data_IF_271772064824
#
_entry.id   IF_271772064824
#
_cell.length_a   1.000
_cell.length_b   1.000
_cell.length_c   1.000
_cell.angle_alpha   90.00
_cell.angle_beta   90.00
_cell.angle_gamma   90.00
#
_symmetry.space_group_name_H-M   'P 1'
#
loop_
_entity.id
_entity.type
_entity.pdbx_description
1 polymer ?
#
# COMPACT_ATOMS: atom_id res chain seq x y z
N UNK A 1 9.28 -7.69 -16.50
CA UNK A 1 9.77 -9.17 -15.84
C UNK A 1 10.67 -8.94 -14.98
N UNK A 2 11.67 -8.17 -14.93
CA UNK A 2 12.77 -8.38 -13.88
C UNK A 2 11.79 -7.86 -11.98
N UNK A 3 11.14 -6.85 -12.67
CA UNK A 3 10.57 -6.67 -11.21
C UNK A 3 10.60 -7.70 -10.41
N UNK A 4 9.14 -7.64 -10.95
CA UNK A 4 8.39 -9.21 -10.56
C UNK A 4 9.15 -10.54 -9.93
N UNK A 5 9.44 -10.77 -10.83
CA UNK A 5 11.11 -12.22 -10.46
C UNK A 5 11.97 -11.34 -9.18
N UNK A 6 12.02 -10.08 -9.08
CA UNK A 6 12.88 -10.14 -7.45
C UNK A 6 12.04 -9.82 -6.58
N UNK A 7 10.70 -9.57 -6.35
CA UNK A 7 9.24 -9.50 -5.60
C UNK A 7 9.31 -10.98 -5.76
N UNK A 8 8.98 -12.29 -6.56
CA UNK A 8 8.82 -13.69 -6.46
C UNK A 8 9.81 -13.94 -5.86
N UNK A 9 11.27 -13.86 -5.60
CA UNK A 9 12.54 -14.14 -5.05
C UNK A 9 12.52 -13.57 -3.59
N UNK A 10 11.40 -12.99 -3.04
CA UNK A 10 11.07 -12.49 -2.13
C UNK A 10 12.54 -11.24 -1.56
N UNK A 11 13.72 -11.03 -2.59
CA UNK A 11 14.49 -10.11 -2.08
C UNK A 11 13.83 -8.72 -1.77
N UNK A 12 12.60 -8.52 -2.24
CA UNK A 12 11.73 -7.49 -2.37
C UNK A 12 10.84 -7.28 -1.31
N UNK A 13 10.20 -7.38 0.05
CA UNK A 13 9.10 -7.43 0.46
C UNK A 13 8.40 -6.06 0.80
N UNK A 14 7.11 -6.31 -0.18
CA UNK A 14 6.36 -4.87 -0.17
C UNK A 14 5.00 -4.85 0.96
N UNK A 15 6.00 -3.85 2.45
CA UNK A 15 5.31 -3.86 3.61
C UNK A 15 3.68 -3.16 2.86
N UNK A 16 2.41 -3.74 3.39
CA UNK A 16 1.21 -3.10 3.12
C UNK A 16 0.92 -2.75 4.85
N UNK A 17 1.16 -1.76 4.91
CA UNK A 17 0.93 -0.87 6.07
C UNK A 17 -0.67 -0.31 6.50
N UNK A 18 -1.37 -0.22 5.72
CA UNK A 18 -2.82 0.21 5.45
C UNK A 18 -3.32 0.14 4.39
N UNK A 19 -4.95 -0.69 4.94
CA UNK A 19 -6.19 -1.15 4.23
C UNK A 19 -7.24 -0.72 4.04
N UNK A 20 -7.89 0.25 3.30
CA UNK A 20 -9.30 1.06 3.03
C UNK A 20 -10.20 0.09 2.21
N UNK A 21 -11.08 0.34 2.02
CA UNK A 21 -12.46 -0.19 1.65
C UNK A 21 -12.30 0.88 0.78
N UNK A 22 -12.97 1.01 -1.20
CA UNK A 22 -13.20 1.56 -1.78
C UNK A 22 -13.84 2.89 -1.27
N UNK A 23 -15.20 2.59 -0.58
CA UNK A 23 -15.79 3.57 -0.35
C UNK A 23 -14.71 4.78 0.57
N UNK A 24 -13.74 4.44 1.37
CA UNK A 24 -13.54 5.03 2.30
C UNK A 24 -12.19 5.82 1.81
N UNK A 25 -11.73 5.91 0.53
CA UNK A 25 -10.46 6.49 -0.28
C UNK A 25 -10.41 7.98 0.30
N UNK A 26 -11.49 8.58 0.72
CA UNK A 26 -11.61 10.07 1.20
C UNK A 26 -10.26 10.08 2.66
N UNK A 27 -11.01 8.99 3.24
CA UNK A 27 -10.11 9.04 4.44
C UNK A 27 -8.89 8.47 4.40
N UNK A 28 -8.44 7.56 3.69
CA UNK A 28 -6.68 6.91 3.20
C UNK A 28 -6.26 8.02 2.71
N UNK A 29 -6.89 9.35 1.53
CA UNK A 29 -5.92 10.75 1.38
C UNK A 29 -5.61 11.53 2.22
N UNK A 30 -6.66 11.88 3.43
CA UNK A 30 -6.35 12.22 4.95
C UNK A 30 -5.32 11.71 5.33
N UNK A 31 -5.57 10.91 5.72
CA UNK A 31 -4.19 10.02 6.54
C UNK A 31 -2.80 9.87 5.99
N UNK A 32 -2.56 9.91 4.74
CA UNK A 32 -1.42 10.38 3.86
C UNK A 32 -1.20 11.57 3.59
N UNK A 33 -1.74 12.65 3.42
CA UNK A 33 -1.77 14.01 3.63
C UNK A 33 -0.78 14.54 4.74
N UNK A 34 -1.54 13.97 6.42
CA UNK A 34 -1.15 13.87 7.11
C UNK A 34 0.23 12.86 7.73
N UNK A 35 0.41 12.71 7.04
CA UNK A 35 1.86 11.57 7.19
C UNK A 35 1.47 10.83 8.06
N UNK A 36 0.71 10.10 8.25
CA UNK A 36 0.21 8.87 9.26
C UNK A 36 0.14 7.76 9.03
N UNK A 37 0.62 7.67 7.49
CA UNK A 37 0.88 6.17 6.62
C UNK A 37 2.54 5.77 6.57
N UNK A 38 2.79 4.68 6.66
CA UNK A 38 3.65 4.17 6.79
C UNK A 38 3.81 2.67 5.99
N UNK A 39 4.70 2.94 4.26
CA UNK A 39 4.43 1.34 3.66
C UNK A 39 3.19 1.74 2.90
N UNK A 40 3.27 0.64 2.08
CA UNK A 40 1.94 0.90 1.31
C UNK A 40 0.64 1.36 1.33
N UNK A 41 -0.07 1.60 1.18
CA UNK A 41 -1.81 1.80 1.03
C UNK A 41 -2.40 0.90 -0.18
N UNK A 42 -3.28 -0.09 0.51
CA UNK A 42 -4.35 -0.69 -0.91
C UNK A 42 -5.49 -0.24 -0.78
N UNK A 43 -5.93 0.02 -1.88
CA UNK A 43 -7.92 0.04 -1.79
C UNK A 43 -7.99 -1.43 -2.05
N UNK A 44 -9.62 -2.01 -0.94
CA UNK A 44 -10.26 -3.20 -1.31
C UNK A 44 -11.77 -3.06 -1.56
N UNK A 45 -12.05 -4.16 -2.45
CA UNK A 45 -13.30 -3.81 -2.86
C UNK A 45 -14.43 -4.37 -1.59
#
# INVERSE_FOLDING_TARGET
>A
DDLFAVVTSGQVNIHIGQRYALTDVQQAHRDLEARKTTGCTILTL
#
